data_IF_673867840068
#
_entry.id   IF_673867840068
#
_cell.length_a   1.000
_cell.length_b   1.000
_cell.length_c   1.000
_cell.angle_alpha   90.00
_cell.angle_beta   90.00
_cell.angle_gamma   90.00
#
_symmetry.space_group_name_H-M   'P 1'
#
loop_
_entity.id
_entity.type
_entity.pdbx_description
1 polymer ?
#
# COMPACT_ATOMS: atom_id res chain seq x y z
N UNK A 1 20.79 -0.66 -9.42
CA UNK A 1 19.18 -0.96 -9.42
C UNK A 1 18.37 -0.27 -9.19
N UNK A 2 17.15 -0.15 -10.13
CA UNK A 2 16.15 1.05 -9.91
C UNK A 2 15.37 1.25 -8.35
N UNK A 3 14.98 2.27 -8.35
CA UNK A 3 14.03 2.87 -6.75
C UNK A 3 13.12 1.55 -6.95
N UNK A 4 12.61 1.63 -5.85
CA UNK A 4 11.07 1.12 -5.42
C UNK A 4 9.80 1.95 -5.73
N UNK A 5 9.24 1.59 -6.43
CA UNK A 5 7.94 2.79 -6.77
C UNK A 5 6.89 2.55 -5.78
N UNK A 6 6.48 3.22 -5.12
CA UNK A 6 4.96 3.14 -4.18
C UNK A 6 4.08 4.07 -4.94
N UNK A 7 3.35 3.61 -4.86
CA UNK A 7 1.70 4.23 -4.73
C UNK A 7 1.48 4.49 -3.20
N UNK A 8 0.84 5.53 -2.94
CA UNK A 8 0.32 6.18 -1.51
C UNK A 8 -0.89 6.43 -1.78
N UNK A 9 -1.88 5.72 -1.23
CA UNK A 9 -3.50 6.54 -1.99
C UNK A 9 -4.10 6.08 -0.20
N UNK A 10 -5.22 7.02 -0.10
CA UNK A 10 -6.53 7.16 0.33
C UNK A 10 -7.58 6.99 -0.30
N UNK A 11 -8.14 5.90 0.18
CA UNK A 11 -9.30 5.75 -0.26
C UNK A 11 -10.49 5.94 0.24
N UNK A 12 -11.51 6.02 -0.23
CA UNK A 12 -12.94 6.35 -0.04
C UNK A 12 -13.10 7.76 0.14
N UNK A 13 -14.22 8.34 1.08
CA UNK A 13 -14.60 9.53 1.63
C UNK A 13 -13.63 9.79 2.63
N UNK A 14 -12.38 9.71 3.44
CA UNK A 14 -11.47 9.85 4.36
C UNK A 14 -10.79 11.28 4.14
N UNK A 15 -10.67 12.16 4.84
CA UNK A 15 -10.21 13.29 4.84
C UNK A 15 -9.45 13.31 5.37
N UNK A 16 -8.39 12.55 6.11
CA UNK A 16 -7.65 12.52 7.09
C UNK A 16 -6.51 12.19 6.45
N UNK A 17 -5.21 12.74 5.49
CA UNK A 17 -4.23 13.15 4.60
C UNK A 17 -3.15 12.82 5.26
N UNK A 18 -2.81 13.57 6.61
CA UNK A 18 -1.65 13.75 7.13
C UNK A 18 -0.89 12.50 7.43
N UNK A 19 -1.85 11.61 7.89
CA UNK A 19 -0.37 10.40 8.06
C UNK A 19 0.04 9.43 6.73
N UNK A 20 -0.85 9.22 5.59
CA UNK A 20 -0.60 9.15 4.32
C UNK A 20 0.29 10.08 3.69
N UNK A 21 0.78 11.83 4.05
CA UNK A 21 1.38 12.57 3.88
C UNK A 21 3.23 11.77 4.25
N UNK A 22 3.07 12.20 5.72
CA UNK A 22 4.06 11.35 6.72
C UNK A 22 4.58 10.19 6.13
N UNK A 23 3.82 8.94 5.68
CA UNK A 23 4.71 7.85 4.86
C UNK A 23 4.83 8.29 3.69
N UNK A 24 4.44 8.65 3.02
CA UNK A 24 5.02 9.43 1.46
C UNK A 24 6.32 9.75 1.85
N UNK A 25 6.57 11.00 2.87
CA UNK A 25 8.03 11.70 3.08
C UNK A 25 8.88 10.72 3.17
N UNK A 26 8.59 9.72 3.89
CA UNK A 26 9.66 8.47 4.94
C UNK A 26 10.05 8.00 3.65
N UNK A 27 9.24 7.57 2.50
CA UNK A 27 9.50 6.70 1.77
C UNK A 27 10.27 7.25 0.76
N UNK A 28 10.01 8.54 0.17
CA UNK A 28 11.48 9.28 -0.54
C UNK A 28 12.17 9.81 0.39
N UNK A 29 12.33 9.47 1.53
CA UNK A 29 13.69 9.83 1.95
C UNK A 29 14.37 8.69 2.20
N UNK A 30 13.86 7.69 2.31
CA UNK A 30 14.44 6.09 1.97
C UNK A 30 15.04 5.96 0.55
N UNK A 31 14.62 7.01 -0.25
CA UNK A 31 15.53 6.37 -1.50
C UNK A 31 14.36 5.75 -2.72
N UNK A 32 12.69 5.39 -2.34
CA UNK A 32 12.14 5.27 -3.09
C UNK A 32 11.28 6.21 -3.85
N UNK A 33 10.73 5.84 -5.32
CA UNK A 33 9.81 6.51 -5.92
C UNK A 33 8.44 6.90 -5.26
N UNK A 34 8.30 7.73 -4.73
CA UNK A 34 6.68 7.45 -4.25
C UNK A 34 5.81 9.36 -5.16
N UNK A 35 4.57 7.96 -5.57
CA UNK A 35 3.56 9.07 -6.45
C UNK A 35 2.43 8.72 -4.86
N UNK A 36 1.88 9.87 -4.73
CA UNK A 36 1.03 10.26 -3.66
C UNK A 36 -0.31 10.65 -4.63
N UNK A 37 -1.10 9.77 -4.42
CA UNK A 37 -2.82 10.32 -5.33
C UNK A 37 -3.23 11.26 -4.65
N UNK A 38 -3.40 11.66 -3.03
CA UNK A 38 -4.64 12.66 -2.80
C UNK A 38 -5.46 11.90 -2.42
N UNK A 39 -6.79 12.23 -1.77
CA UNK A 39 -7.99 12.13 -1.25
C UNK A 39 -8.71 11.78 -1.87
N UNK A 40 -9.96 10.69 -1.40
CA UNK A 40 -10.72 11.00 -2.03
C UNK A 40 -10.82 9.47 -3.06
N UNK A 41 -9.73 9.00 -3.18
CA UNK A 41 -10.09 8.20 -4.77
C UNK A 41 -10.42 6.71 -4.52
N UNK A 42 -11.14 6.27 -5.50
CA UNK A 42 -12.04 5.09 -5.44
C UNK A 42 -10.82 3.98 -5.51
N UNK A 43 -11.12 2.53 -5.34
CA UNK A 43 -10.50 1.73 -5.75
C UNK A 43 -9.96 1.21 -7.02
N UNK A 44 -11.19 1.59 -7.75
CA UNK A 44 -10.20 1.74 -9.32
C UNK A 44 -9.63 2.63 -9.87
N UNK A 45 -9.86 3.87 -9.21
CA UNK A 45 -8.96 5.08 -9.58
C UNK A 45 -7.27 4.41 -9.01
N UNK A 46 -7.20 3.75 -8.04
CA UNK A 46 -6.00 3.55 -7.44
C UNK A 46 -5.49 2.26 -8.01
N UNK A 47 -6.40 1.77 -8.58
CA UNK A 47 -5.84 0.07 -9.03
C UNK A 47 -4.89 0.71 -10.97
N UNK A 48 -5.95 1.29 -11.62
CA UNK A 48 -5.63 1.79 -12.43
C UNK A 48 -4.20 3.00 -12.90
N UNK A 49 -4.08 3.81 -11.49
CA UNK A 49 -2.91 4.25 -11.24
C UNK A 49 -1.33 3.63 -11.04
N UNK A 50 -1.83 2.53 -10.02
CA UNK A 50 -0.72 2.05 -9.80
C UNK A 50 -0.48 0.88 -11.22
N UNK A 51 -1.34 0.54 -12.27
CA UNK A 51 -0.91 -0.02 -13.40
C UNK A 51 -0.32 0.35 -14.59
N UNK A 52 -0.47 1.63 -14.37
CA UNK A 52 -0.14 2.86 -15.14
C UNK A 52 1.03 3.71 -14.59
N UNK A 53 1.44 3.63 -13.92
CA UNK A 53 2.64 3.96 -13.47
C UNK A 53 3.53 2.49 -12.78
N UNK A 54 3.27 1.36 -13.36
CA UNK A 54 3.66 0.22 -13.20
C UNK A 54 4.57 0.20 -11.90
N UNK A 55 3.86 0.31 -10.41
CA UNK A 55 4.41 0.49 -9.13
C UNK A 55 4.67 -0.73 -8.68
N UNK A 56 5.41 -1.13 -7.38
CA UNK A 56 6.05 -1.71 -6.80
C UNK A 56 5.25 -2.29 -6.03
N UNK A 57 4.71 -0.96 -4.95
CA UNK A 57 3.86 -1.25 -3.96
C UNK A 57 2.52 -0.25 -4.30
N UNK A 58 1.45 -0.39 -3.39
CA UNK A 58 0.30 0.01 -3.18
C UNK A 58 0.33 0.31 -1.31
N UNK A 59 0.25 1.50 -0.88
CA UNK A 59 0.11 1.60 0.05
C UNK A 59 -1.16 2.26 0.80
N UNK A 60 -1.92 1.92 1.25
CA UNK A 60 -3.26 2.34 1.57
C UNK A 60 -3.15 2.73 3.00
N UNK A 61 -3.92 4.14 2.86
CA UNK A 61 -4.20 4.74 4.37
C UNK A 61 -5.55 4.95 4.90
N UNK A 62 -6.29 4.11 5.30
CA UNK A 62 -7.60 4.07 5.76
C UNK A 62 -8.00 4.06 7.73
N UNK A 63 -8.34 5.43 8.00
CA UNK A 63 -8.53 5.86 9.05
C UNK A 63 -10.47 5.58 9.31
N UNK A 64 -11.29 5.59 8.03
CA UNK A 64 -12.57 5.14 7.85
C UNK A 64 -13.43 3.80 8.32
N UNK A 65 -12.58 2.86 9.16
CA UNK A 65 -13.33 1.46 8.91
C UNK A 65 -13.51 1.00 8.05
N UNK A 66 -13.37 1.39 6.62
CA UNK A 66 -13.78 0.92 5.63
C UNK A 66 -12.25 -0.65 4.56
N UNK A 67 -11.62 -0.49 5.73
CA UNK A 67 -10.33 -1.37 5.44
C UNK A 67 -11.17 -2.91 4.84
N UNK A 68 -11.65 -3.87 5.28
CA UNK A 68 -12.45 -4.80 4.70
C UNK A 68 -13.09 -5.10 3.48
N UNK A 69 -13.63 -3.65 2.97
CA UNK A 69 -14.40 -3.65 1.75
C UNK A 69 -13.10 -3.30 0.72
N UNK A 70 -12.33 -2.03 1.13
CA UNK A 70 -11.34 -1.55 0.37
C UNK A 70 -10.30 -2.23 -0.29
N UNK A 71 -9.45 -2.73 1.38
CA UNK A 71 -8.43 -3.69 0.52
C UNK A 71 -9.04 -4.72 -0.44
N UNK A 72 -9.82 -5.37 -0.01
CA UNK A 72 -10.05 -7.03 -0.96
C UNK A 72 -10.43 -6.40 -2.34
N UNK A 73 -10.85 -5.05 -2.36
CA UNK A 73 -11.66 -4.81 -3.98
C UNK A 73 -10.00 -4.28 -4.77
N UNK A 74 -9.11 -3.56 -4.16
CA UNK A 74 -8.03 -3.02 -4.43
C UNK A 74 -7.32 -4.23 -5.43
N UNK A 75 -7.67 -5.29 -4.38
CA UNK A 75 -6.78 -6.49 -4.35
C UNK A 75 -7.32 -7.17 -6.21
N UNK A 76 -8.52 -7.21 -5.96
CA UNK A 76 -9.04 -7.69 -7.09
C UNK A 76 -9.17 -7.41 -8.29
N UNK A 77 -9.31 -6.14 -8.19
CA UNK A 77 -8.78 -5.37 -9.50
C UNK A 77 -7.80 -5.63 -10.10
N UNK A 78 -6.30 -5.66 -9.13
CA UNK A 78 -4.88 -5.63 -9.77
C UNK A 78 -4.80 -7.22 -10.23
N UNK A 79 -5.79 -8.32 -9.36
CA UNK A 79 -5.75 -9.59 -9.80
C UNK A 79 -6.44 -9.54 -11.33
N UNK A 80 -7.38 -8.85 -11.81
CA UNK A 80 -8.22 -9.42 -12.81
C UNK A 80 -7.69 -8.29 -14.27
N UNK A 81 -6.35 -7.89 -13.73
CA UNK A 81 -5.53 -7.30 -14.62
C UNK A 81 -4.07 -8.16 -14.48
N UNK A 82 -3.98 -9.25 -14.08
CA UNK A 82 -2.56 -10.06 -13.71
C UNK A 82 -1.65 -8.84 -13.33
N UNK A 83 -1.66 -8.26 -12.82
CA UNK A 83 -0.93 -7.46 -11.36
C UNK A 83 -0.88 -7.86 -10.31
N UNK A 84 -1.43 -9.68 -9.93
CA UNK A 84 -1.29 -9.50 -8.45
C UNK A 84 0.07 -9.46 -8.03
N UNK A 85 1.33 -9.56 -8.67
CA UNK A 85 2.64 -8.76 -8.16
C UNK A 85 2.63 -8.12 -7.96
N UNK A 86 1.98 -6.83 -7.38
CA UNK A 86 2.10 -5.48 -6.59
C UNK A 86 1.87 -6.24 -4.99
N UNK A 87 2.72 -5.54 -4.17
CA UNK A 87 2.30 -5.81 -3.10
C UNK A 87 1.48 -4.63 -2.33
N UNK A 88 0.79 -5.26 -2.04
CA UNK A 88 -0.52 -3.96 -1.20
C UNK A 88 -0.44 -4.20 0.17
N UNK A 89 0.21 -3.02 0.73
CA UNK A 89 0.48 -2.71 2.56
C UNK A 89 -0.36 -1.60 2.65
N UNK A 90 -0.06 -1.47 3.76
CA UNK A 90 -0.52 -0.44 4.16
C UNK A 90 -1.10 -0.29 5.82
N UNK A 91 -1.81 0.46 6.04
CA UNK A 91 -2.27 0.97 7.54
C UNK A 91 -3.47 1.95 7.68
N UNK A 92 -3.81 2.12 9.50
CA UNK A 92 -4.77 3.01 10.03
C UNK A 92 -5.25 2.02 11.24
N UNK A 93 -6.88 2.63 11.75
CA UNK A 93 -6.85 1.90 12.70
C UNK A 93 -7.62 0.90 12.31
N UNK A 94 -6.71 -0.55 12.76
CA UNK A 94 -7.46 -1.43 11.65
C UNK A 94 -7.33 -2.81 13.22
N UNK A 95 -8.50 -3.41 13.49
CA UNK A 95 -8.30 -4.75 14.35
C UNK A 95 -7.27 -6.04 14.22
N UNK A 96 -6.28 -6.21 14.87
CA UNK A 96 -5.63 -7.08 14.84
C UNK A 96 -6.55 -8.41 13.72
N UNK A 97 -7.44 -8.89 14.47
CA UNK A 97 -8.42 -10.09 13.53
C UNK A 97 -8.70 -9.34 12.32
N UNK A 98 -8.74 -8.03 12.10
CA UNK A 98 -8.95 -7.96 10.29
C UNK A 98 -8.15 -7.59 9.71
N UNK A 99 -6.88 -7.74 10.28
CA UNK A 99 -5.13 -7.58 9.65
C UNK A 99 -5.14 -8.49 9.56
N UNK A 100 -5.18 -9.43 9.83
CA UNK A 100 -4.76 -11.36 9.91
C UNK A 100 -6.00 -11.84 8.51
N UNK A 101 -6.66 -11.32 8.58
CA UNK A 101 -8.18 -11.60 7.61
C UNK A 101 -7.72 -11.43 6.18
N UNK A 102 -7.26 -9.52 6.03
CA UNK A 102 -6.76 -9.33 5.10
C UNK A 102 -5.33 -9.66 4.50
N UNK A 103 -4.94 -10.20 5.41
CA UNK A 103 -3.15 -11.22 4.70
C UNK A 103 -3.80 -12.22 4.60
N UNK A 104 -4.75 -12.99 5.11
CA UNK A 104 -5.35 -14.26 4.58
C UNK A 104 -5.77 -14.21 2.83
N UNK A 105 -6.39 -12.84 2.65
CA UNK A 105 -6.54 -12.80 1.72
C UNK A 105 -5.67 -12.16 -0.05
N UNK A 106 -4.26 -11.87 0.74
CA UNK A 106 -3.44 -11.38 -0.16
C UNK A 106 -2.85 -10.33 0.16
N UNK A 107 -3.29 -9.37 1.22
CA UNK A 107 -1.81 -8.40 1.59
C UNK A 107 -0.92 -8.77 2.25
N UNK A 108 0.59 -7.81 2.07
CA UNK A 108 1.60 -7.90 2.51
C UNK A 108 0.83 -7.60 4.10
N UNK A 109 2.20 -7.03 4.94
CA UNK A 109 1.80 -6.55 6.54
C UNK A 109 1.05 -5.35 6.36
N UNK A 110 0.31 -5.15 7.93
CA UNK A 110 -0.49 -4.23 8.11
C UNK A 110 -0.49 -3.61 8.81
N UNK A 111 -0.10 -1.69 9.19
CA UNK A 111 0.37 -1.35 10.08
C UNK A 111 -0.67 -0.76 10.99
N UNK A 112 -0.67 -0.69 12.62
CA UNK A 112 -1.59 0.02 13.18
C UNK A 112 -0.96 1.58 13.79
N UNK A 113 -1.86 2.23 14.37
CA UNK A 113 -1.46 3.03 14.56
C UNK A 113 -0.14 3.28 15.89
N UNK A 114 0.77 4.67 15.52
CA UNK A 114 2.05 4.57 16.38
C UNK A 114 2.83 3.95 16.03
N UNK A 115 3.25 2.93 14.41
CA UNK A 115 4.17 2.05 14.37
C UNK A 115 4.97 3.15 13.52
N UNK A 116 6.43 3.01 13.75
CA UNK A 116 7.32 3.77 13.59
C UNK A 116 7.39 3.84 11.64
N UNK A 117 7.30 4.98 11.13
CA UNK A 117 7.75 4.47 9.46
C UNK A 117 9.14 4.09 9.04
N UNK A 118 9.97 3.57 10.17
CA UNK A 118 10.88 3.50 9.45
C UNK A 118 10.84 1.57 9.17
N UNK A 119 10.03 0.89 10.53
CA UNK A 119 9.27 -0.90 10.31
C UNK A 119 8.87 -0.46 8.64
N UNK A 120 7.87 0.12 8.35
CA UNK A 120 7.54 0.24 6.86
C UNK A 120 8.61 0.32 5.98
N UNK A 121 9.08 1.42 5.70
CA UNK A 121 10.23 1.06 5.00
C UNK A 121 11.23 -0.23 5.11
N UNK A 122 11.48 -0.48 6.61
CA UNK A 122 12.40 -1.76 6.04
C UNK A 122 11.94 -3.38 5.57
N UNK A 123 10.69 -3.05 6.01
CA UNK A 123 8.99 -4.25 5.34
C UNK A 123 9.26 -4.32 4.17
N UNK A 124 9.21 -2.95 3.25
CA UNK A 124 8.65 -3.25 1.76
C UNK A 124 10.57 -3.42 1.20
N UNK A 125 11.57 -2.74 1.59
CA UNK A 125 12.82 -2.99 0.94
C UNK A 125 12.84 -4.26 1.16
N UNK A 126 13.01 -4.84 1.99
CA UNK A 126 12.92 -6.65 2.41
C UNK A 126 12.07 -7.27 1.74
N UNK A 127 10.89 -7.14 1.80
CA UNK A 127 10.21 -7.34 0.38
C UNK A 127 10.29 -7.02 -1.16
N UNK A 128 10.85 -6.71 -1.43
CA UNK A 128 11.38 -6.04 -2.97
C UNK A 128 12.91 -6.64 -3.05
N UNK A 129 13.49 -6.93 -1.89
CA UNK A 129 15.21 -7.87 -2.11
C UNK A 129 14.58 -9.30 -2.49
N UNK A 130 13.67 -9.68 -1.84
CA UNK A 130 13.22 -11.26 -1.70
C UNK A 130 12.59 -11.47 -3.30
N UNK A 131 11.71 -10.26 -3.99
CA UNK A 131 11.14 -10.29 -5.01
C UNK A 131 12.27 -10.41 -6.16
N UNK A 132 13.42 -9.86 -5.87
CA UNK A 132 14.46 -9.79 -6.99
C UNK A 132 15.04 -10.96 -7.19
N UNK A 133 15.51 -11.23 -5.71
CA UNK A 133 16.05 -12.74 -5.59
C UNK A 133 15.21 -14.09 -6.35
N UNK A 134 13.97 -14.39 -5.87
CA UNK A 134 13.21 -15.07 -6.42
C UNK A 134 12.77 -14.66 -8.13
N UNK A 135 13.44 -13.88 -8.74
CA UNK A 135 13.62 -13.69 -10.72
C UNK A 135 14.42 -13.78 -11.23
N UNK A 136 15.47 -14.24 -10.37
CA UNK A 136 16.83 -14.45 -10.21
C UNK A 136 16.99 -15.93 -11.06
#
# INVERSE_FOLDING_TARGET
MRPIRVLVAKPGLDGHDRGAKVVAAALRDAGMEVIYTGLHQTPEMIATAAIQEDVDVVGLSILSGAHMTLFPRVLELLRAEDRGDILITGGGIIPKEDMDALHAMGTGRLFGPGTPTSELVSYIKAWFAEQSQQRA
#
